data_IF_853258869251
#
_entry.id   IF_853258869251
#
_cell.length_a   1.000
_cell.length_b   1.000
_cell.length_c   1.000
_cell.angle_alpha   90.00
_cell.angle_beta   90.00
_cell.angle_gamma   90.00
#
_symmetry.space_group_name_H-M   'P 1'
#
loop_
_entity.id
_entity.type
_entity.pdbx_description
1 polymer ?
#
# COMPACT_ATOMS: atom_id res chain seq x y z
N UNK A 1 2.79 -7.56 -5.92
CA UNK A 1 3.59 -6.31 -5.99
C UNK A 1 4.46 -6.37 -4.93
N UNK A 2 5.20 -5.38 -4.58
CA UNK A 2 6.64 -5.08 -3.99
C UNK A 2 6.84 -3.29 -3.86
N UNK A 3 7.29 -3.13 -3.09
CA UNK A 3 7.77 -1.72 -3.05
C UNK A 3 9.23 -1.54 -2.30
N UNK A 4 9.39 -0.97 -3.83
CA UNK A 4 11.14 -0.17 -4.36
C UNK A 4 11.71 0.41 -3.25
N UNK A 5 11.33 1.22 -2.76
CA UNK A 5 11.66 2.24 -2.23
C UNK A 5 10.31 3.28 -2.14
N UNK A 6 10.73 4.59 -0.38
CA UNK A 6 9.76 5.47 -0.26
C UNK A 6 10.68 6.35 0.37
N UNK A 7 10.25 7.60 0.08
CA UNK A 7 11.25 8.61 0.68
C UNK A 7 9.96 9.87 1.42
N UNK A 8 10.39 10.69 2.08
CA UNK A 8 9.80 12.54 2.57
C UNK A 8 10.52 13.32 2.36
N UNK A 9 9.22 14.25 1.77
CA UNK A 9 9.55 15.72 1.45
C UNK A 9 9.44 16.93 2.17
N UNK A 10 9.87 17.76 2.44
CA UNK A 10 8.98 19.07 3.03
C UNK A 10 8.05 19.57 1.70
N UNK A 11 7.36 20.10 2.30
CA UNK A 11 6.19 21.07 1.03
C UNK A 11 6.68 22.85 1.66
N UNK A 12 7.02 23.14 0.81
CA UNK A 12 7.38 24.17 0.59
C UNK A 12 8.44 25.02 1.36
N UNK A 13 9.27 24.30 1.60
CA UNK A 13 10.88 24.68 2.56
C UNK A 13 11.10 25.76 1.57
N UNK A 14 11.65 26.85 2.62
CA UNK A 14 12.65 28.11 2.39
C UNK A 14 13.98 27.13 1.78
N UNK A 15 14.19 25.97 2.46
CA UNK A 15 15.85 26.06 2.65
C UNK A 15 16.43 24.76 1.77
N UNK A 16 17.64 25.13 0.93
CA UNK A 16 17.69 23.69 -0.12
C UNK A 16 17.80 22.45 0.60
N UNK A 17 18.69 22.46 1.98
CA UNK A 17 18.99 21.61 2.63
C UNK A 17 18.29 20.53 3.60
N UNK A 18 17.12 21.18 3.51
CA UNK A 18 15.41 20.35 4.23
C UNK A 18 15.01 20.18 2.84
N UNK A 19 15.87 20.53 1.61
CA UNK A 19 14.29 19.70 0.51
C UNK A 19 14.94 18.31 0.14
N UNK A 20 16.38 18.14 0.58
CA UNK A 20 16.99 16.28 0.24
C UNK A 20 15.75 15.24 1.09
N UNK A 21 15.53 14.62 -0.02
CA UNK A 21 14.30 13.59 0.35
C UNK A 21 14.96 12.55 1.76
N UNK A 22 13.92 12.46 2.13
CA UNK A 22 14.57 11.41 3.41
C UNK A 22 13.79 9.93 3.00
N UNK A 23 15.22 9.29 2.64
CA UNK A 23 14.68 7.69 2.60
C UNK A 23 14.18 7.12 3.41
N UNK A 24 13.12 7.07 3.58
CA UNK A 24 12.22 5.82 4.34
C UNK A 24 12.40 4.42 4.15
N UNK A 25 12.07 3.99 3.30
CA UNK A 25 12.33 2.37 2.83
C UNK A 25 13.37 1.88 1.03
N UNK A 26 14.10 1.61 1.53
CA UNK A 26 15.51 1.73 0.15
C UNK A 26 15.33 0.11 -0.27
N UNK A 27 15.41 -0.34 -1.35
CA UNK A 27 15.23 -1.86 -1.92
C UNK A 27 14.39 -2.86 -0.79
N UNK A 28 13.53 -2.08 -0.68
CA UNK A 28 11.93 -3.10 0.16
C UNK A 28 12.17 -3.26 1.63
N UNK A 29 13.45 -2.49 1.93
CA UNK A 29 13.52 -2.40 3.19
C UNK A 29 13.41 -1.01 4.07
N UNK A 30 12.85 -1.00 5.19
CA UNK A 30 13.18 0.49 6.24
C UNK A 30 15.06 0.78 5.84
N UNK A 31 15.03 2.29 5.98
CA UNK A 31 16.39 2.48 5.55
C UNK A 31 16.54 4.16 6.45
N UNK A 32 15.51 4.29 7.50
CA UNK A 32 15.60 5.45 7.97
C UNK A 32 16.99 5.35 8.99
N UNK A 33 17.20 4.35 9.74
CA UNK A 33 18.36 4.40 10.41
C UNK A 33 18.29 4.97 11.85
N UNK A 34 16.93 5.06 12.06
CA UNK A 34 16.75 5.69 13.34
C UNK A 34 15.76 4.80 13.86
N UNK A 35 15.00 3.87 13.07
CA UNK A 35 13.73 3.01 13.72
C UNK A 35 12.43 3.59 13.92
N UNK A 36 11.91 4.70 13.04
CA UNK A 36 11.39 5.07 12.57
C UNK A 36 10.23 4.36 11.83
N UNK A 37 10.94 3.76 10.67
CA UNK A 37 10.18 2.80 10.08
C UNK A 37 9.85 1.35 9.77
N UNK A 38 8.35 0.72 9.88
CA UNK A 38 8.25 -0.97 9.75
C UNK A 38 9.01 -1.27 8.47
N UNK A 39 9.37 -2.31 8.48
CA UNK A 39 9.64 -3.08 6.99
C UNK A 39 8.28 -3.35 6.58
N UNK A 40 8.02 -2.61 4.97
CA UNK A 40 6.90 -3.46 4.85
C UNK A 40 5.72 -4.87 4.87
N UNK A 41 4.79 -4.39 5.20
CA UNK A 41 3.93 -5.78 5.42
C UNK A 41 3.32 -5.89 4.43
N UNK A 42 3.00 -6.96 3.85
CA UNK A 42 1.74 -7.44 3.03
C UNK A 42 0.68 -7.71 3.56
N UNK A 43 -0.59 -7.07 3.23
CA UNK A 43 -1.95 -7.09 3.95
C UNK A 43 -2.84 -7.91 2.69
N UNK A 44 -3.60 -8.50 3.05
CA UNK A 44 -5.04 -8.82 1.46
C UNK A 44 -5.07 -7.63 0.89
N UNK A 45 -4.84 -6.77 0.95
CA UNK A 45 -5.31 -5.56 0.19
C UNK A 45 -4.13 -4.79 -0.41
N UNK A 46 -2.93 -5.25 -0.22
CA UNK A 46 -1.95 -3.99 -0.74
C UNK A 46 -0.55 -4.27 0.65
N UNK A 47 0.47 -3.46 0.31
CA UNK A 47 1.24 -3.42 1.34
C UNK A 47 0.97 -1.82 2.50
N UNK A 48 1.60 -2.39 3.15
CA UNK A 48 1.40 -1.64 4.21
C UNK A 48 2.45 -0.93 4.75
N UNK A 49 2.78 0.35 4.47
CA UNK A 49 4.26 0.26 5.09
C UNK A 49 4.26 1.63 6.69
N UNK A 50 4.07 1.33 7.69
CA UNK A 50 4.58 2.10 8.97
C UNK A 50 5.20 2.72 9.61
N UNK A 51 5.09 4.19 9.40
CA UNK A 51 6.10 5.21 10.03
C UNK A 51 5.49 6.01 10.82
N UNK A 52 6.57 5.97 12.21
CA UNK A 52 6.56 7.37 12.88
C UNK A 52 5.83 8.51 12.04
N UNK A 53 5.16 9.87 13.13
CA UNK A 53 5.16 10.84 12.22
C UNK A 53 5.77 11.68 12.45
N UNK A 54 6.60 12.52 11.77
CA UNK A 54 7.53 13.55 12.32
C UNK A 54 7.26 14.93 11.12
N UNK A 55 7.47 15.88 11.68
CA UNK A 55 7.76 17.41 10.81
C UNK A 55 9.20 17.81 10.37
N UNK A 56 9.41 18.48 9.77
CA UNK A 56 9.98 19.05 9.03
C UNK A 56 10.05 20.58 10.15
N UNK A 57 11.69 21.45 10.27
CA UNK A 57 12.02 22.55 11.31
C UNK A 57 10.75 23.43 10.36
N UNK A 58 11.22 23.94 8.89
CA UNK A 58 9.99 25.25 8.39
C UNK A 58 8.88 24.90 7.98
N UNK A 59 8.10 23.38 8.28
CA UNK A 59 6.93 22.85 7.44
C UNK A 59 6.51 21.93 8.40
N UNK A 60 5.13 21.85 8.22
CA UNK A 60 4.40 20.79 8.85
C UNK A 60 3.62 20.24 7.16
N UNK A 61 4.11 20.80 5.90
CA UNK A 61 3.36 19.48 5.32
C UNK A 61 4.19 18.99 4.79
N UNK A 62 4.12 17.66 4.77
CA UNK A 62 5.37 16.21 4.00
C UNK A 62 4.69 15.82 3.06
N UNK A 63 5.44 15.59 1.95
CA UNK A 63 5.24 14.36 0.47
C UNK A 63 5.72 13.32 1.13
N UNK A 64 5.02 12.57 1.04
CA UNK A 64 5.12 10.69 1.08
C UNK A 64 5.06 10.34 -0.28
N UNK A 65 6.59 9.23 -1.04
CA UNK A 65 6.37 9.18 -1.86
C UNK A 65 7.05 7.86 -1.76
N UNK A 66 6.47 6.81 -2.72
CA UNK A 66 6.61 5.92 -2.62
C UNK A 66 6.91 4.92 -4.49
N UNK A 67 7.81 4.22 -4.60
CA UNK A 67 7.54 3.47 -5.84
C UNK A 67 7.03 1.64 -5.67
N UNK A 68 6.34 1.62 -6.19
CA UNK A 68 5.85 0.26 -6.18
C UNK A 68 5.56 -0.47 -7.48
N UNK A 69 6.51 -1.88 -6.92
CA UNK A 69 5.77 -2.83 -8.58
C UNK A 69 5.03 -3.36 -8.63
N UNK A 70 4.14 -3.66 -9.42
CA UNK A 70 3.36 -4.72 -9.39
C UNK A 70 3.89 -5.80 -10.57
N UNK A 71 3.94 -7.29 -10.17
CA UNK A 71 4.68 -8.17 -10.84
C UNK A 71 3.81 -9.34 -11.07
N UNK A 72 2.40 -8.88 -12.16
CA UNK A 72 1.40 -9.47 -12.19
C UNK A 72 1.44 -10.92 -12.83
N UNK A 73 2.35 -11.59 -13.91
CA UNK A 73 2.97 -12.50 -14.83
C UNK A 73 4.10 -13.20 -13.89
N UNK A 74 4.82 -12.64 -12.80
CA UNK A 74 6.09 -13.22 -11.79
C UNK A 74 5.83 -12.95 -10.99
N UNK A 75 6.52 -14.03 -10.13
CA UNK A 75 6.76 -14.01 -8.36
C UNK A 75 7.57 -12.56 -8.48
N UNK A 76 6.87 -11.45 -7.50
CA UNK A 76 7.73 -9.87 -6.97
C UNK A 76 9.03 -10.60 -6.00
N UNK A 77 10.41 -10.05 -5.97
CA UNK A 77 11.20 -10.20 -5.06
C UNK A 77 10.71 -10.40 -3.97
N UNK A 78 11.55 -11.35 -2.95
CA UNK A 78 11.49 -11.25 -1.66
C UNK A 78 12.15 -10.90 -1.18
N UNK A 79 12.23 -9.53 -0.16
CA UNK A 79 13.26 -8.81 0.31
C UNK A 79 13.14 -9.37 1.93
N UNK A 80 14.36 -10.09 2.92
CA UNK A 80 14.57 -9.96 4.20
C UNK A 80 15.22 -8.75 4.60
N UNK A 81 14.03 -8.37 5.45
CA UNK A 81 14.61 -7.06 6.33
C UNK A 81 15.02 -7.23 7.74
N UNK A 82 16.40 -6.28 7.99
CA UNK A 82 16.05 -6.58 9.94
C UNK A 82 15.11 -6.62 10.48
N UNK A 83 15.41 -7.08 11.76
CA UNK A 83 13.77 -6.33 12.84
C UNK A 83 14.17 -4.92 13.18
N UNK A 84 13.15 -4.44 13.57
CA UNK A 84 13.33 -3.23 14.10
C UNK A 84 12.76 -2.97 15.50
N UNK A 85 13.31 -2.55 16.69
CA UNK A 85 12.11 -2.53 17.27
C UNK A 85 11.09 -1.93 17.34
N UNK A 86 10.23 -2.16 18.55
CA UNK A 86 8.43 -1.65 18.42
C UNK A 86 7.97 -1.89 17.38
N UNK A 87 8.03 -3.39 15.92
CA UNK A 87 7.31 -3.09 15.03
C UNK A 87 6.69 -4.85 15.52
N UNK A 88 5.61 -4.64 14.38
CA UNK A 88 4.92 -5.82 14.72
C UNK A 88 5.90 -6.90 13.63
N UNK A 89 5.91 -8.01 14.42
CA UNK A 89 6.91 -8.96 14.05
C UNK A 89 5.33 -9.83 12.58
N UNK A 90 5.71 -10.47 11.48
CA UNK A 90 4.68 -10.59 10.44
C UNK A 90 5.10 -12.38 11.81
N UNK A 91 3.95 -12.54 12.05
CA UNK A 91 3.70 -13.26 13.35
C UNK A 91 3.46 -14.81 12.49
N UNK A 92 3.95 -15.27 11.57
CA UNK A 92 4.12 -16.57 11.23
C UNK A 92 3.31 -17.67 11.99
N UNK A 93 3.30 -17.34 13.25
CA UNK A 93 2.44 -18.02 13.99
C UNK A 93 0.57 -17.86 14.34
N UNK A 94 0.71 -16.86 13.94
CA UNK A 94 -0.61 -16.12 14.02
C UNK A 94 -1.52 -17.16 12.58
N UNK A 95 -0.51 -17.46 11.61
CA UNK A 95 -0.84 -18.62 10.40
C UNK A 95 -1.03 -20.02 10.79
N UNK A 96 -0.04 -20.51 11.88
CA UNK A 96 0.26 -21.98 11.88
C UNK A 96 -0.35 -22.70 12.98
N UNK A 97 -1.45 -21.64 14.05
CA UNK A 97 -2.07 -22.19 15.19
C UNK A 97 -3.37 -21.86 14.67
N UNK A 98 -3.51 -21.85 13.90
CA UNK A 98 -5.19 -21.66 13.06
C UNK A 98 -5.70 -22.56 12.08
N UNK A 99 -6.11 -23.89 12.95
CA UNK A 99 -6.44 -25.39 12.25
C UNK A 99 -7.04 -24.78 11.05
N UNK A 100 -6.67 -25.07 9.46
CA UNK A 100 -7.44 -25.68 8.63
C UNK A 100 -7.73 -24.20 7.81
N UNK A 101 -6.68 -23.58 7.38
CA UNK A 101 -6.92 -22.45 6.18
C UNK A 101 -7.58 -23.45 4.75
N UNK A 102 -9.00 -24.11 5.26
CA UNK A 102 -10.16 -23.77 4.37
C UNK A 102 -10.47 -22.71 3.87
N UNK A 103 -10.08 -22.49 2.53
CA UNK A 103 -10.46 -20.72 1.88
C UNK A 103 -11.77 -20.39 2.63
N UNK A 104 -11.55 -19.38 3.72
CA UNK A 104 -12.71 -18.77 4.40
C UNK A 104 -13.74 -17.98 3.23
N UNK A 105 -14.52 -18.55 3.17
CA UNK A 105 -15.37 -17.66 2.39
C UNK A 105 -15.53 -16.37 3.61
N UNK A 106 -15.68 -14.78 2.78
CA UNK A 106 -16.06 -13.78 3.50
C UNK A 106 -17.38 -14.26 4.08
N UNK A 107 -17.60 -14.02 5.45
CA UNK A 107 -19.30 -13.84 5.52
C UNK A 107 -19.63 -12.80 5.59
N UNK A 108 -20.91 -12.98 5.95
CA UNK A 108 -22.27 -12.20 5.52
C UNK A 108 -21.96 -11.09 5.79
N UNK A 109 -21.97 -10.12 7.34
CA UNK A 109 -22.17 -9.94 7.90
C UNK A 109 -20.57 -8.41 7.23
N UNK A 110 -19.78 -9.30 7.33
CA UNK A 110 -17.94 -8.52 6.86
C UNK A 110 -18.40 -7.77 5.04
N UNK A 111 -18.92 -9.10 4.56
CA UNK A 111 -19.86 -8.89 3.36
C UNK A 111 -20.53 -7.05 3.28
N UNK A 112 -21.71 -7.36 4.33
CA UNK A 112 -22.71 -6.22 4.34
C UNK A 112 -21.81 -4.60 5.04
N UNK A 113 -20.51 -5.22 5.76
CA UNK A 113 -19.84 -3.84 6.31
C UNK A 113 -19.51 -3.24 4.88
N UNK A 114 -18.29 -4.31 4.31
CA UNK A 114 -17.68 -4.07 3.32
C UNK A 114 -18.78 -3.16 1.66
N UNK A 115 -19.74 -3.55 1.55
CA UNK A 115 -21.03 -2.72 0.84
C UNK A 115 -21.53 -1.23 1.19
N UNK A 116 -21.57 -1.29 2.72
CA UNK A 116 -22.08 -0.36 3.34
C UNK A 116 -21.16 1.13 2.75
N UNK A 117 -19.88 0.58 3.01
CA UNK A 117 -19.16 1.64 2.88
C UNK A 117 -18.47 1.75 1.44
N UNK A 118 -19.16 1.37 0.53
CA UNK A 118 -18.80 1.34 -1.18
C UNK A 118 -19.78 0.19 -1.89
N UNK A 119 -21.32 1.41 -1.75
CA UNK A 119 -22.31 0.71 -2.69
C UNK A 119 -22.22 0.41 -4.48
N UNK A 120 -21.44 0.97 -4.63
CA UNK A 120 -20.86 1.33 -5.96
C UNK A 120 -20.16 -0.76 -6.64
N UNK A 121 -19.69 -1.01 -5.37
CA UNK A 121 -19.54 -2.95 -5.40
C UNK A 121 -19.89 -3.21 -6.26
N UNK A 122 -21.00 -3.50 -5.32
CA UNK A 122 -22.28 -4.52 -5.58
C UNK A 122 -22.54 -4.41 -6.95
N UNK A 123 -23.23 -3.45 -7.96
CA UNK A 123 -23.14 -3.29 -9.81
C UNK A 123 -22.05 -3.73 -10.39
N UNK A 124 -21.05 -3.48 -10.00
CA UNK A 124 -19.40 -4.55 -10.34
C UNK A 124 -19.67 -5.49 -10.79
N UNK A 125 -20.41 -6.31 -9.69
CA UNK A 125 -20.04 -7.79 -9.92
C UNK A 125 -21.30 -8.88 -10.31
N UNK A 126 -22.67 -8.02 -10.54
CA UNK A 126 -23.54 -8.69 -11.56
C UNK A 126 -22.98 -9.06 -12.51
N UNK A 127 -22.56 -8.65 -13.48
CA UNK A 127 -21.82 -8.87 -14.87
C UNK A 127 -20.90 -10.18 -14.72
N UNK A 128 -20.21 -10.75 -13.38
CA UNK A 128 -19.03 -11.50 -13.70
C UNK A 128 -19.32 -12.70 -13.17
N UNK A 129 -20.73 -13.09 -13.27
CA UNK A 129 -21.26 -14.42 -12.41
C UNK A 129 -21.63 -15.25 -13.73
N UNK A 130 -21.91 -14.51 -14.97
CA UNK A 130 -22.75 -15.15 -16.32
C UNK A 130 -22.16 -15.72 -17.36
N UNK A 131 -20.31 -15.46 -17.82
CA UNK A 131 -19.53 -15.26 -18.74
C UNK A 131 -18.26 -15.79 -18.75
N UNK A 132 -18.04 -17.31 -19.61
CA UNK A 132 -16.83 -17.58 -19.11
C UNK A 132 -15.73 -17.06 -20.53
N UNK A 133 -15.83 -15.71 -20.70
CA UNK A 133 -15.19 -15.15 -21.62
C UNK A 133 -14.39 -13.82 -20.98
N UNK A 134 -14.15 -13.95 -19.81
CA UNK A 134 -12.93 -13.68 -18.81
C UNK A 134 -11.57 -14.18 -19.28
N UNK A 135 -11.04 -13.60 -20.27
CA UNK A 135 -9.34 -13.47 -20.73
C UNK A 135 -8.89 -12.47 -21.48
N UNK A 136 -9.29 -11.90 -22.23
CA UNK A 136 -8.24 -10.86 -22.80
C UNK A 136 -7.99 -9.43 -22.59
N UNK A 137 -9.40 -8.72 -21.71
CA UNK A 137 -9.15 -7.38 -21.34
C UNK A 137 -8.63 -7.07 -19.87
N UNK A 138 -8.66 -8.32 -19.63
CA UNK A 138 -8.32 -8.36 -17.93
C UNK A 138 -6.48 -8.32 -17.99
N UNK A 139 -6.42 -9.63 -18.98
CA UNK A 139 -4.89 -9.48 -19.21
C UNK A 139 -4.21 -8.18 -19.69
N UNK A 140 -4.96 -7.71 -20.72
CA UNK A 140 -4.42 -6.24 -20.95
C UNK A 140 -4.33 -4.85 -20.10
N UNK A 141 -5.58 -4.95 -19.08
CA UNK A 141 -5.16 -4.35 -17.46
C UNK A 141 -3.97 -5.09 -17.00
N UNK A 142 -4.27 -6.39 -16.92
CA UNK A 142 -2.79 -6.33 -15.95
C UNK A 142 -1.63 -5.85 -16.24
N UNK A 143 -1.52 -5.40 -18.18
CA UNK A 143 -0.59 -5.64 -18.73
C UNK A 143 -0.05 -3.94 -18.31
N UNK A 144 -0.91 -3.43 -18.71
CA UNK A 144 -0.92 -2.06 -18.53
C UNK A 144 -0.85 -1.64 -16.99
N UNK A 145 -0.82 -2.05 -15.87
CA UNK A 145 -0.28 -1.88 -14.69
C UNK A 145 1.02 -2.71 -13.92
N UNK A 146 1.44 -3.49 -14.65
CA UNK A 146 2.67 -4.36 -14.94
C UNK A 146 3.59 -3.13 -14.85
N UNK A 147 4.78 -3.42 -13.90
CA UNK A 147 6.18 -2.08 -13.83
C UNK A 147 5.92 -1.53 -12.47
N UNK A 148 6.95 -0.22 -12.30
CA UNK A 148 6.75 0.43 -11.37
C UNK A 148 6.02 1.58 -11.37
N UNK A 149 5.17 2.12 -10.51
CA UNK A 149 4.39 2.83 -10.37
C UNK A 149 5.06 4.17 -9.15
N UNK A 150 4.91 5.54 -9.26
CA UNK A 150 5.18 6.24 -8.50
C UNK A 150 3.79 6.78 -7.60
N UNK A 151 3.70 6.47 -6.07
CA UNK A 151 2.65 6.81 -5.59
C UNK A 151 2.88 8.12 -4.30
N UNK A 152 2.38 9.02 -4.91
CA UNK A 152 2.76 10.40 -3.27
C UNK A 152 1.75 10.83 -2.98
N UNK A 153 1.30 11.03 -1.59
CA UNK A 153 0.38 11.80 -0.90
C UNK A 153 1.08 12.49 0.34
N UNK A 154 0.48 13.78 -0.05
CA UNK A 154 0.63 14.97 0.59
C UNK A 154 -0.03 14.92 2.11
N UNK A 155 0.66 14.96 3.29
CA UNK A 155 -0.27 14.81 4.83
C UNK A 155 0.36 16.61 5.04
N UNK A 156 -0.24 16.55 6.40
CA UNK A 156 0.08 17.83 7.19
C UNK A 156 -0.02 17.21 8.61
N UNK A 157 1.33 17.20 9.20
CA UNK A 157 1.99 16.42 10.43
C UNK A 157 1.38 17.34 11.56
N UNK A 158 0.08 17.45 12.04
CA UNK A 158 -0.22 18.29 13.07
C UNK A 158 0.26 16.80 14.18
N UNK A 159 0.36 16.94 15.30
CA UNK A 159 0.41 16.19 16.31
C UNK A 159 -1.14 15.19 16.98
N UNK A 160 -1.07 14.61 16.32
CA UNK A 160 -2.37 13.36 15.14
C UNK A 160 -2.08 12.31 15.24
N UNK A 161 -2.64 11.31 15.87
CA UNK A 161 -2.08 9.71 15.81
C UNK A 161 -2.62 9.30 14.51
N UNK A 162 -2.76 9.62 13.11
CA UNK A 162 -3.44 9.18 12.05
C UNK A 162 -2.82 8.51 11.61
N UNK A 163 -3.25 6.87 11.24
CA UNK A 163 -2.94 5.62 10.39
C UNK A 163 -2.93 5.85 9.27
N UNK A 164 -2.10 5.63 8.25
CA UNK A 164 -2.00 5.68 6.80
C UNK A 164 -2.41 4.15 6.27
N UNK A 165 -3.57 3.73 5.88
CA UNK A 165 -4.40 3.01 5.30
C UNK A 165 -4.67 3.74 3.51
N UNK A 166 -3.93 2.76 2.66
CA UNK A 166 -3.65 2.73 1.58
C UNK A 166 -4.53 1.52 1.06
N UNK A 167 -5.77 1.53 0.03
CA UNK A 167 -6.24 0.85 -1.29
C UNK A 167 -6.26 1.08 -2.60
N UNK A 168 -5.27 -0.02 -3.18
CA UNK A 168 -4.93 -0.24 -4.47
C UNK A 168 -6.37 -0.49 -5.40
N UNK A 169 -6.77 1.10 -5.80
CA UNK A 169 -7.76 1.64 -6.85
C UNK A 169 -7.57 0.33 -8.27
N UNK A 170 -7.72 -0.66 -8.49
CA UNK A 170 -7.77 -1.37 -9.68
C UNK A 170 -8.90 -1.65 -10.23
N UNK A 171 -8.79 -0.17 -11.16
CA UNK A 171 -9.96 0.09 -12.23
C UNK A 171 -10.40 1.48 -12.89
N UNK A 172 -9.94 1.82 -14.19
CA UNK A 172 -10.20 2.75 -14.52
C UNK A 172 -11.50 3.78 -14.65
N UNK A 173 -11.15 5.10 -14.59
CA UNK A 173 -12.33 6.17 -14.32
C UNK A 173 -12.09 6.46 -15.86
N UNK A 174 -12.64 6.99 -16.78
CA UNK A 174 -13.04 7.28 -18.07
C UNK A 174 -13.23 8.49 -17.77
N UNK A 175 -12.55 9.35 -18.38
CA UNK A 175 -12.56 11.35 -18.20
C UNK A 175 -14.11 11.29 -18.94
N UNK A 176 -14.85 12.04 -18.46
CA UNK A 176 -15.64 12.05 -19.10
C UNK A 176 -15.73 13.57 -19.95
N UNK A 177 -16.13 13.46 -21.23
CA UNK A 177 -16.38 14.55 -22.19
C UNK A 177 -17.46 13.93 -23.26
#
# INVERSE_FOLDING_TARGET
>A
MHITGCQVEPVGSPFEWEREPLPIVKEGCQADNVGLVCPPQKTDYGIRVTVEAFRYQSTMQVEYTCLVRVCPFAVCSKTTCPSVDGCPRDDLISRSFGLRAKRQSVSLEQMQKMFAANPSLYEKLLPSLNTGKMSQSLSQQLLTLSGDHKVSKRLVVLNSDEELQYYVRTGAVPDKR
#
